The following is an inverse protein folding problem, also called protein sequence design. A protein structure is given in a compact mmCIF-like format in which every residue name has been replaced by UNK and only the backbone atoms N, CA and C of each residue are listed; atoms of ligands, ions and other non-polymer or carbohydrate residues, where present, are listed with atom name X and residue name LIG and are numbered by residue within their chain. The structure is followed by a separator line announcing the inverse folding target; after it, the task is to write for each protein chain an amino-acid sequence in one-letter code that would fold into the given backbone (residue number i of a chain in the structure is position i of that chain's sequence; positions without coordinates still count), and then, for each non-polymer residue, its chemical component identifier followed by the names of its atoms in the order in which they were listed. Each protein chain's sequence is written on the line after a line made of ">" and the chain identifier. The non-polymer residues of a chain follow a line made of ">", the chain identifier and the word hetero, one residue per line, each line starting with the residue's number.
data_IF_438995342752
#
_entry.id   IF_438995342752
#
_cell.length_a   1.000
_cell.length_b   1.000
_cell.length_c   1.000
_cell.angle_alpha   90.00
_cell.angle_beta   90.00
_cell.angle_gamma   90.00
#
_symmetry.space_group_name_H-M   'P 1'
#
loop_
_entity.id
_entity.type
_entity.pdbx_description
1 polymer ?
#
# COMPACT_ATOMS: atom_id res chain seq x y z
N UNK A 1 19.56 -8.96 -8.39
CA UNK A 1 19.14 -7.71 -8.06
C UNK A 1 18.52 -6.65 -9.38
N UNK A 2 17.20 -6.82 -9.29
CA UNK A 2 16.81 -6.05 -10.36
C UNK A 2 17.47 -4.44 -10.53
N UNK A 3 17.80 -4.10 -12.09
CA UNK A 3 18.34 -3.38 -12.40
C UNK A 3 17.48 -1.84 -13.38
N UNK A 4 17.91 -0.54 -13.28
CA UNK A 4 17.22 -0.29 -13.61
C UNK A 4 17.20 -0.12 -15.53
N UNK A 5 17.76 -0.58 -16.15
CA UNK A 5 17.80 -1.53 -17.60
C UNK A 5 16.98 -2.80 -17.35
N UNK A 6 16.61 -3.38 -16.87
CA UNK A 6 16.20 -4.68 -16.67
C UNK A 6 14.70 -3.87 -16.50
N UNK A 7 14.41 -3.11 -15.87
CA UNK A 7 12.82 -2.52 -15.58
C UNK A 7 12.32 -1.81 -16.92
N UNK A 8 13.60 -1.28 -17.63
CA UNK A 8 13.53 -0.71 -19.16
C UNK A 8 12.59 -2.06 -20.44
N UNK A 9 13.40 -2.81 -20.09
CA UNK A 9 13.20 -4.31 -20.49
C UNK A 9 11.53 -5.05 -20.66
N UNK A 10 10.75 -4.04 -19.40
CA UNK A 10 9.89 -5.04 -19.24
C UNK A 10 7.94 -4.34 -20.15
N UNK A 11 8.59 -3.47 -20.41
CA UNK A 11 7.34 -2.28 -21.05
C UNK A 11 8.26 -2.11 -22.75
N UNK A 12 7.25 -2.78 -23.95
CA UNK A 12 7.42 -2.19 -25.03
C UNK A 12 6.60 -1.10 -25.36
N UNK A 13 7.14 -0.18 -25.82
CA UNK A 13 5.93 0.72 -26.04
C UNK A 13 6.53 1.81 -27.65
N UNK A 14 5.69 1.79 -28.53
CA UNK A 14 6.27 1.46 -29.81
C UNK A 14 4.45 2.50 -30.30
N UNK A 15 4.89 3.53 -30.31
CA UNK A 15 3.99 4.35 -30.99
C UNK A 15 3.26 4.46 -32.41
N UNK A 16 4.19 4.06 -33.15
CA UNK A 16 4.02 4.13 -34.58
C UNK A 16 3.50 3.06 -34.87
N UNK A 17 3.40 2.41 -34.40
CA UNK A 17 2.87 0.67 -34.73
C UNK A 17 2.06 0.40 -33.46
N UNK A 18 1.29 1.28 -32.80
CA UNK A 18 0.71 1.31 -31.68
C UNK A 18 0.73 0.21 -30.87
N UNK A 19 1.79 -0.31 -30.70
CA UNK A 19 1.89 -1.69 -29.78
C UNK A 19 1.89 -0.84 -28.53
N UNK A 20 1.40 -1.20 -27.51
CA UNK A 20 2.12 -1.06 -25.75
C UNK A 20 1.97 -2.57 -25.14
N UNK A 21 3.05 -3.19 -24.74
CA UNK A 21 2.77 -4.77 -24.09
C UNK A 21 3.83 -4.47 -22.73
N UNK A 22 3.58 -5.45 -22.24
CA UNK A 22 4.58 -5.74 -21.14
C UNK A 22 4.62 -7.07 -20.31
N UNK A 23 5.72 -7.36 -20.15
CA UNK A 23 6.35 -8.71 -19.84
C UNK A 23 5.64 -9.56 -18.34
N UNK A 24 5.05 -10.77 -18.59
CA UNK A 24 4.51 -11.67 -17.71
C UNK A 24 4.83 -11.63 -16.66
N UNK A 25 6.47 -11.49 -16.44
CA UNK A 25 7.22 -11.74 -14.97
C UNK A 25 6.86 -10.49 -14.31
N UNK A 26 6.31 -8.89 -14.89
CA UNK A 26 5.57 -8.24 -14.54
C UNK A 26 4.94 -8.24 -13.04
N UNK A 27 4.15 -9.48 -13.17
CA UNK A 27 3.12 -9.85 -12.05
C UNK A 27 3.21 -11.27 -11.42
N UNK A 28 4.12 -11.81 -11.88
CA UNK A 28 4.62 -13.06 -11.32
C UNK A 28 6.08 -13.24 -10.46
N UNK A 29 7.20 -12.44 -10.99
CA UNK A 29 8.90 -12.15 -10.37
C UNK A 29 8.24 -11.65 -8.72
N UNK A 30 9.07 -12.43 -8.01
CA UNK A 30 9.02 -12.00 -6.65
C UNK A 30 10.13 -10.89 -6.06
N UNK A 31 11.06 -10.74 -6.84
CA UNK A 31 11.93 -9.13 -6.88
C UNK A 31 10.81 -8.11 -7.16
N UNK A 32 9.91 -8.24 -8.36
CA UNK A 32 9.09 -7.01 -8.41
C UNK A 32 8.18 -6.65 -7.51
N UNK A 33 7.40 -7.42 -7.12
CA UNK A 33 6.79 -7.69 -6.03
C UNK A 33 7.52 -6.53 -4.87
N UNK A 34 7.91 -7.42 -4.30
CA UNK A 34 9.10 -6.69 -3.01
C UNK A 34 9.07 -5.21 -3.57
N UNK A 35 9.62 -4.51 -4.55
CA UNK A 35 9.79 -3.82 -5.10
C UNK A 35 8.39 -2.74 -4.98
N UNK A 36 7.86 -2.95 -5.78
CA UNK A 36 6.58 -2.30 -5.77
C UNK A 36 5.53 -2.38 -4.57
N UNK A 37 5.95 -3.16 -3.62
CA UNK A 37 5.26 -3.19 -2.00
C UNK A 37 5.94 -2.14 -1.51
N UNK A 38 7.45 -1.86 -1.41
CA UNK A 38 8.19 -1.03 -0.79
C UNK A 38 8.11 0.59 -1.36
N UNK A 39 7.70 0.82 -2.71
CA UNK A 39 8.31 2.00 -3.21
C UNK A 39 7.28 2.48 -4.12
N UNK A 40 6.35 1.98 -4.34
CA UNK A 40 4.18 1.89 -4.60
C UNK A 40 3.75 2.28 -3.32
N UNK A 41 3.12 0.92 -2.61
CA UNK A 41 2.42 1.08 -1.79
C UNK A 41 2.85 1.40 -0.48
N UNK A 42 3.77 1.45 0.06
CA UNK A 42 4.03 1.53 1.19
C UNK A 42 5.01 2.98 1.35
N UNK A 43 4.95 3.50 0.25
CA UNK A 43 5.81 4.33 0.15
C UNK A 43 4.77 6.02 -0.15
N UNK A 44 3.78 5.82 -0.74
CA UNK A 44 2.74 6.62 -1.50
C UNK A 44 1.34 6.93 -0.75
N UNK A 45 0.61 8.13 -1.33
CA UNK A 45 -0.70 8.31 -0.92
C UNK A 45 -1.56 6.98 -0.85
N UNK A 46 -2.14 6.13 -0.46
CA UNK A 46 -3.06 5.32 -0.49
C UNK A 46 -4.13 5.25 0.26
N UNK A 47 -5.11 5.09 -0.96
CA UNK A 47 -6.70 5.35 -0.11
C UNK A 47 -7.19 4.23 0.51
N UNK A 48 -7.37 4.62 2.05
CA UNK A 48 -7.82 3.26 2.93
C UNK A 48 -9.04 2.84 3.15
N UNK A 49 -10.09 4.39 3.60
CA UNK A 49 -11.64 4.47 3.95
C UNK A 49 -12.08 5.58 3.30
N UNK A 50 -13.56 5.52 3.74
CA UNK A 50 -14.61 6.92 3.51
C UNK A 50 -14.90 7.87 4.61
N UNK A 51 -14.73 8.52 5.13
CA UNK A 51 -14.96 9.42 6.57
C UNK A 51 -16.22 8.59 7.21
N UNK A 52 -17.04 8.36 6.69
CA UNK A 52 -18.88 7.94 7.12
C UNK A 52 -18.48 5.89 7.83
N UNK A 53 -16.89 5.88 7.41
CA UNK A 53 -16.84 4.75 8.07
C UNK A 53 -16.41 4.54 9.30
N UNK A 54 -16.38 5.87 9.87
CA UNK A 54 -15.76 6.29 10.79
C UNK A 54 -16.95 7.48 11.87
N UNK A 55 -17.84 7.74 11.96
CA UNK A 55 -18.58 8.84 12.10
C UNK A 55 -18.49 9.21 13.33
N UNK A 56 -18.12 8.74 14.26
CA UNK A 56 -18.19 8.96 15.88
C UNK A 56 -16.84 9.19 16.63
N UNK A 57 -17.20 9.62 17.54
CA UNK A 57 -15.22 9.87 18.36
C UNK A 57 -14.92 8.35 18.86
N UNK A 58 -13.82 7.95 18.74
CA UNK A 58 -13.82 6.50 19.21
C UNK A 58 -14.02 5.74 18.14
N UNK A 59 -14.62 6.01 16.77
CA UNK A 59 -14.87 5.02 15.72
C UNK A 59 -13.38 4.43 15.58
N UNK A 60 -13.04 3.31 14.97
CA UNK A 60 -11.60 2.63 14.25
C UNK A 60 -12.32 1.69 13.21
N UNK A 61 -11.24 1.65 12.14
CA UNK A 61 -11.08 0.54 11.28
C UNK A 61 -9.68 0.56 11.08
N UNK A 62 -9.80 -1.16 10.71
CA UNK A 62 -8.39 -1.82 10.25
C UNK A 62 -8.16 -2.09 9.10
N UNK A 63 -7.28 -1.80 8.93
CA UNK A 63 -6.93 -1.81 7.12
C UNK A 63 -5.47 -2.42 6.59
N UNK A 64 -5.24 -2.32 5.50
CA UNK A 64 -3.46 -2.55 5.14
C UNK A 64 -3.18 -1.32 4.27
N UNK A 65 -2.13 -0.93 4.73
CA UNK A 65 -0.84 0.02 3.18
C UNK A 65 -0.20 -1.26 2.66
N UNK A 66 -0.46 -1.94 1.89
CA UNK A 66 0.90 -2.57 1.30
C UNK A 66 0.69 -4.27 2.07
N UNK A 67 1.99 -4.34 2.84
CA UNK A 67 2.03 -5.22 4.15
C UNK A 67 1.77 -4.49 5.07
N UNK A 68 1.91 -3.72 5.29
CA UNK A 68 1.89 -2.74 6.78
C UNK A 68 0.34 -2.66 7.23
N UNK A 69 0.04 -3.66 8.26
CA UNK A 69 -1.02 -3.86 8.84
C UNK A 69 -1.32 -1.91 9.88
N UNK A 70 -2.22 -1.63 9.46
CA UNK A 70 -2.96 -0.06 9.98
C UNK A 70 -4.19 0.18 10.71
N UNK A 71 -4.47 0.87 11.71
CA UNK A 71 -5.58 1.22 12.06
C UNK A 71 -5.76 2.48 11.87
N UNK A 72 -7.37 2.90 11.61
CA UNK A 72 -7.69 4.39 11.32
C UNK A 72 -8.40 4.56 12.39
N UNK A 73 -8.39 5.70 13.19
CA UNK A 73 -9.71 5.82 14.67
C UNK A 73 -9.57 7.56 14.38
N UNK A 74 -11.05 8.28 15.17
CA UNK A 74 -11.30 9.37 14.98
C UNK A 74 -11.23 9.49 16.70
N UNK A 75 -10.05 10.56 17.13
CA UNK A 75 -9.93 10.97 18.03
C UNK A 75 -11.11 11.63 19.27
N UNK A 76 -11.05 11.82 20.27
CA UNK A 76 -11.68 12.48 21.62
C UNK A 76 -11.79 13.75 21.05
N UNK A 77 -11.07 14.31 20.53
CA UNK A 77 -11.05 15.67 19.38
C UNK A 77 -11.98 15.81 17.99
N UNK A 78 -11.89 14.64 17.49
CA UNK A 78 -13.00 14.49 16.27
C UNK A 78 -11.88 14.11 14.94
N UNK A 79 -10.91 14.02 15.27
CA UNK A 79 -9.80 14.26 14.00
C UNK A 79 -9.34 13.09 13.56
N UNK A 80 -9.16 12.50 12.83
CA UNK A 80 -8.79 11.08 11.70
C UNK A 80 -7.46 10.84 11.82
N UNK A 81 -6.76 10.05 12.47
CA UNK A 81 -5.53 9.68 13.08
C UNK A 81 -5.19 7.81 11.92
N UNK A 82 -4.13 7.45 12.04
CA UNK A 82 -3.62 6.55 11.09
C UNK A 82 -2.72 6.35 12.09
N UNK A 83 -2.86 4.81 12.15
CA UNK A 83 -1.30 4.11 12.70
C UNK A 83 -0.83 3.01 12.19
N UNK A 84 0.55 2.94 12.34
CA UNK A 84 0.34 0.96 12.45
C UNK A 84 -0.26 0.09 13.55
N UNK A 85 -0.31 -0.81 12.81
CA UNK A 85 -1.55 -1.09 14.23
C UNK A 85 -0.46 -2.45 14.59
N UNK A 86 0.85 -2.07 15.61
CA UNK A 86 1.77 -2.91 15.91
C UNK A 86 2.09 -2.54 17.40
N UNK A 87 1.56 -3.06 18.69
CA UNK A 87 2.50 -2.32 19.90
C UNK A 87 3.96 -2.35 19.79
N UNK A 88 4.46 -0.87 19.95
CA UNK A 88 5.61 -0.43 20.06
C UNK A 88 6.13 -1.31 20.77
N UNK A 89 5.86 -1.89 21.57
CA UNK A 89 7.06 -2.88 22.72
C UNK A 89 7.25 -4.32 22.64
N UNK A 90 6.00 -4.81 21.60
CA UNK A 90 6.39 -6.52 21.41
C UNK A 90 5.45 -6.91 19.94
N UNK A 91 4.81 -5.96 19.00
CA UNK A 91 4.59 -6.28 17.96
C UNK A 91 3.34 -6.67 18.18
N UNK A 92 2.52 -7.19 19.44
CA UNK A 92 1.01 -7.37 19.52
C UNK A 92 0.12 -6.83 18.52
N UNK A 93 -0.96 -7.14 17.94
CA UNK A 93 -1.96 -6.26 16.95
C UNK A 93 -3.02 -5.51 18.16
N UNK A 94 -2.86 -4.10 18.16
CA UNK A 94 -3.29 -3.00 18.52
C UNK A 94 -5.05 -3.34 18.68
N UNK A 95 -5.64 -3.28 17.04
CA UNK A 95 -7.09 -3.32 16.84
C UNK A 95 -7.10 -4.91 16.41
N UNK A 96 -8.10 -5.46 16.85
CA UNK A 96 -8.42 -6.72 15.77
C UNK A 96 -9.47 -6.73 15.54
N UNK A 97 -10.52 -5.44 15.49
CA UNK A 97 -11.80 -5.48 14.35
C UNK A 97 -12.01 -4.48 13.13
#
# INVERSE_FOLDING_TARGET
>A
MITKEYLDTLIQKDKEQGLFRCKREMFTNRELFDLEMKYIFEGNWIYLAHESQLPKVNDYYTTKIGRQPVFITRNKDGELNCFINACAHRGATLARF
#
